data_IF_901355600499
#
_entry.id   IF_901355600499
#
_cell.length_a   1.000
_cell.length_b   1.000
_cell.length_c   1.000
_cell.angle_alpha   90.00
_cell.angle_beta   90.00
_cell.angle_gamma   90.00
#
_symmetry.space_group_name_H-M   'P 1'
#
loop_
_entity.id
_entity.type
_entity.pdbx_description
1 polymer ?
#
# COMPACT_ATOMS: atom_id res chain seq x y z
N UNK A 1 -3.33 -10.02 11.15
CA UNK A 1 -4.33 -11.39 11.27
C UNK A 1 -5.99 -10.72 10.24
N UNK A 2 -6.36 -9.28 11.01
CA UNK A 2 -7.76 -8.93 10.50
C UNK A 2 -8.13 -9.19 9.34
N UNK A 3 -7.14 -9.14 8.18
CA UNK A 3 -7.04 -9.43 7.07
C UNK A 3 -7.15 -10.68 6.49
N UNK A 4 -7.05 -11.28 6.86
CA UNK A 4 -7.04 -13.33 6.13
C UNK A 4 -8.17 -13.86 7.15
N UNK A 5 -8.71 -14.57 5.57
CA UNK A 5 -9.84 -15.01 5.82
C UNK A 5 -9.78 -16.85 4.91
N UNK A 6 -10.34 -17.98 5.38
CA UNK A 6 -10.50 -18.82 4.31
C UNK A 6 -11.17 -18.52 3.30
N UNK A 7 -11.05 -18.60 2.17
CA UNK A 7 -11.68 -19.15 0.81
C UNK A 7 -11.77 -20.44 0.43
N UNK A 8 -12.51 -19.89 -0.85
CA UNK A 8 -12.70 -21.19 -1.72
C UNK A 8 -11.51 -20.67 -2.94
N UNK A 9 -10.75 -21.59 -3.16
CA UNK A 9 -9.30 -20.94 -4.11
C UNK A 9 -9.90 -20.38 -5.81
N UNK A 10 -11.20 -21.34 -6.22
CA UNK A 10 -11.64 -20.95 -7.34
C UNK A 10 -12.17 -19.17 -7.28
N UNK A 11 -12.58 -18.96 -6.36
CA UNK A 11 -13.32 -17.79 -5.92
C UNK A 11 -11.94 -16.54 -5.62
N UNK A 12 -11.23 -16.82 -4.75
CA UNK A 12 -10.12 -16.19 -4.74
C UNK A 12 -9.71 -15.93 -6.33
N UNK A 13 -9.21 -16.78 -6.63
CA UNK A 13 -8.22 -16.49 -8.05
C UNK A 13 -9.01 -15.94 -9.16
N UNK A 14 -10.67 -15.89 -8.82
CA UNK A 14 -11.25 -15.23 -9.71
C UNK A 14 -11.28 -13.47 -9.22
N UNK A 15 -11.51 -13.23 -8.06
CA UNK A 15 -11.67 -12.68 -7.32
C UNK A 15 -10.59 -11.45 -7.63
N UNK A 16 -9.38 -12.18 -7.62
CA UNK A 16 -7.98 -11.98 -8.15
C UNK A 16 -7.49 -10.42 -7.12
N UNK A 17 -7.31 -9.00 -7.65
CA UNK A 17 -7.36 -7.66 -6.86
C UNK A 17 -8.66 -7.10 -7.25
N UNK A 18 -9.49 -7.33 -7.38
CA UNK A 18 -10.51 -6.82 -8.12
C UNK A 18 -11.14 -5.78 -6.97
N UNK A 19 -11.82 -4.50 -6.87
CA UNK A 19 -12.13 -3.65 -6.00
C UNK A 19 -13.74 -4.18 -5.67
N UNK A 20 -13.98 -4.39 -4.43
CA UNK A 20 -15.58 -4.42 -4.17
C UNK A 20 -16.97 -3.65 -4.50
N UNK A 21 -17.84 -4.29 -5.39
CA UNK A 21 -18.44 -3.63 -6.04
C UNK A 21 -19.63 -4.20 -5.69
N UNK A 22 -21.00 -3.40 -6.57
CA UNK A 22 -22.39 -4.28 -6.57
C UNK A 22 -22.63 -4.38 -8.07
N UNK A 23 -22.52 -5.51 -8.14
CA UNK A 23 -22.38 -6.68 -9.44
C UNK A 23 -23.75 -6.84 -10.09
N UNK A 24 -24.57 -6.01 -11.02
CA UNK A 24 -25.28 -6.26 -11.81
C UNK A 24 -25.37 -7.06 -12.80
N UNK A 25 -26.54 -7.61 -12.87
CA UNK A 25 -26.48 -8.88 -14.30
C UNK A 25 -25.74 -10.19 -14.55
N UNK A 26 -24.67 -10.26 -13.70
CA UNK A 26 -23.65 -11.22 -13.53
C UNK A 26 -24.54 -12.77 -13.48
N UNK A 27 -24.56 -13.79 -14.40
CA UNK A 27 -25.74 -15.11 -13.91
C UNK A 27 -24.25 -15.52 -12.89
N UNK A 28 -24.90 -16.30 -12.06
CA UNK A 28 -24.59 -16.94 -11.09
C UNK A 28 -23.39 -18.51 -11.01
N UNK A 29 -22.27 -17.44 -11.08
CA UNK A 29 -21.20 -18.34 -11.48
C UNK A 29 -20.91 -19.44 -10.57
N UNK A 30 -20.73 -19.45 -9.30
CA UNK A 30 -20.48 -20.42 -8.36
C UNK A 30 -21.55 -21.11 -7.85
N UNK A 31 -22.66 -21.48 -8.75
CA UNK A 31 -23.89 -22.27 -8.01
C UNK A 31 -24.67 -21.28 -7.15
N UNK A 32 -24.88 -22.54 -5.37
CA UNK A 32 -25.58 -21.67 -4.92
C UNK A 32 -24.68 -20.41 -4.10
N UNK A 33 -23.68 -20.31 -4.38
CA UNK A 33 -22.82 -19.11 -3.82
C UNK A 33 -23.24 -18.07 -4.48
N UNK A 34 -23.79 -17.08 -3.52
CA UNK A 34 -24.37 -15.77 -4.68
C UNK A 34 -22.79 -14.74 -4.69
N UNK A 35 -21.48 -15.08 -4.61
CA UNK A 35 -20.46 -14.42 -4.62
C UNK A 35 -20.87 -13.94 -6.03
N UNK A 36 -20.53 -12.96 -6.57
CA UNK A 36 -20.35 -12.39 -8.50
C UNK A 36 -18.80 -11.67 -8.94
N UNK A 37 -18.72 -12.11 -9.40
CA UNK A 37 -17.19 -11.64 -9.77
C UNK A 37 -17.79 -11.01 -11.52
N UNK A 38 -17.28 -9.78 -11.80
CA UNK A 38 -17.58 -9.06 -13.30
C UNK A 38 -15.83 -8.53 -13.85
N UNK A 39 -15.64 -9.58 -14.42
CA UNK A 39 -14.47 -9.62 -14.81
C UNK A 39 -14.18 -8.13 -15.93
N UNK A 40 -14.73 -7.72 -16.42
CA UNK A 40 -15.16 -6.57 -17.59
C UNK A 40 -15.01 -5.21 -16.90
N UNK A 41 -15.63 -4.86 -15.82
CA UNK A 41 -15.47 -4.14 -14.92
C UNK A 41 -14.57 -4.05 -13.88
N UNK A 42 -14.04 -5.33 -13.40
CA UNK A 42 -13.14 -5.69 -12.64
C UNK A 42 -13.75 -5.27 -10.86
N UNK A 43 -14.94 -5.87 -10.96
CA UNK A 43 -14.83 -5.94 -9.78
C UNK A 43 -15.44 -6.91 -9.19
N UNK A 44 -15.52 -7.24 -7.38
CA UNK A 44 -16.19 -8.43 -7.11
C UNK A 44 -17.62 -8.23 -5.60
N UNK A 45 -18.83 -8.57 -6.11
CA UNK A 45 -19.48 -8.47 -5.24
C UNK A 45 -19.77 -9.71 -4.20
N UNK A 46 -19.28 -9.56 -3.04
CA UNK A 46 -18.92 -10.54 -2.10
C UNK A 46 -21.31 -10.95 -1.90
N UNK A 47 -21.35 -12.32 -1.37
CA UNK A 47 -22.40 -12.71 -0.64
C UNK A 47 -22.94 -12.17 0.55
N UNK A 48 -24.10 -11.74 0.56
CA UNK A 48 -25.00 -10.90 1.70
C UNK A 48 -23.76 -10.64 3.16
N UNK A 49 -23.53 -12.14 3.56
CA UNK A 49 -23.87 -12.92 4.55
C UNK A 49 -21.98 -12.27 5.12
N UNK A 50 -21.20 -11.98 4.14
CA UNK A 50 -19.92 -11.11 4.74
C UNK A 50 -19.76 -10.19 4.09
N UNK A 51 -20.07 -9.26 3.63
CA UNK A 51 -20.71 -8.13 3.14
C UNK A 51 -20.25 -6.50 4.02
N UNK A 52 -20.99 -7.09 4.89
CA UNK A 52 -20.28 -6.22 6.60
C UNK A 52 -18.69 -6.39 7.00
N UNK A 53 -18.02 -7.91 6.86
CA UNK A 53 -17.25 -8.12 7.22
C UNK A 53 -16.02 -7.63 6.39
N UNK A 54 -16.34 -7.97 5.10
CA UNK A 54 -15.46 -7.18 4.39
C UNK A 54 -15.20 -5.13 4.38
N UNK A 55 -16.36 -4.91 4.12
CA UNK A 55 -16.02 -3.33 4.89
C UNK A 55 -15.35 -2.90 6.04
N UNK A 56 -15.80 -4.09 7.24
CA UNK A 56 -14.69 -3.61 8.60
C UNK A 56 -13.97 -4.09 8.59
N UNK A 57 -13.05 -5.13 7.54
CA UNK A 57 -11.85 -5.41 7.28
C UNK A 57 -11.43 -4.43 6.83
N UNK A 58 -11.76 -3.75 5.29
CA UNK A 58 -11.19 -2.82 4.62
C UNK A 58 -11.30 -2.01 5.58
N UNK A 59 -11.75 -1.28 6.36
CA UNK A 59 -11.74 0.03 6.56
C UNK A 59 -10.53 0.22 7.69
N UNK A 60 -10.35 -1.01 8.52
CA UNK A 60 -9.09 -1.45 9.54
C UNK A 60 -8.11 -1.44 8.86
N UNK A 61 -7.61 -2.29 7.38
CA UNK A 61 -6.53 -1.86 7.09
C UNK A 61 -6.00 -0.63 6.23
N UNK A 62 -7.26 0.54 5.51
CA UNK A 62 -7.05 1.32 5.49
C UNK A 62 -6.77 2.76 6.26
N UNK A 63 -7.25 2.73 7.78
CA UNK A 63 -7.29 3.10 8.99
C UNK A 63 -5.54 3.14 9.58
N UNK A 64 -5.30 1.64 9.69
CA UNK A 64 -4.47 1.41 10.46
C UNK A 64 -2.98 1.83 9.34
N UNK A 65 -3.02 1.75 8.27
CA UNK A 65 -2.10 1.99 7.35
C UNK A 65 -1.80 3.11 6.17
N UNK A 66 -2.50 3.64 6.82
CA UNK A 66 -2.78 5.61 6.15
C UNK A 66 -3.05 5.28 4.67
N UNK A 67 -4.13 4.38 4.00
CA UNK A 67 -4.20 4.32 3.25
C UNK A 67 -5.25 4.93 2.60
N UNK A 68 -5.38 5.10 1.22
CA UNK A 68 -6.32 6.47 0.62
C UNK A 68 -7.16 4.91 0.19
N UNK A 69 -8.66 6.10 0.43
CA UNK A 69 -9.80 4.77 -0.66
C UNK A 69 -11.01 5.84 -1.35
N UNK A 70 -11.32 5.59 -2.08
CA UNK A 70 -11.74 6.51 -3.09
C UNK A 70 -13.61 6.46 -2.40
N UNK A 71 -14.10 8.01 -3.19
CA UNK A 71 -15.24 8.33 -2.48
C UNK A 71 -16.32 7.25 -2.49
N UNK A 72 -16.27 6.73 -3.86
CA UNK A 72 -17.20 5.37 -4.74
C UNK A 72 -17.23 4.22 -3.29
N UNK A 73 -15.66 3.70 -3.35
CA UNK A 73 -15.82 3.12 -2.25
C UNK A 73 -15.98 2.99 -0.63
N UNK A 74 -15.45 4.27 0.02
CA UNK A 74 -15.98 4.49 1.01
C UNK A 74 -17.44 4.63 1.11
N UNK A 75 -18.52 4.81 0.58
CA UNK A 75 -19.86 4.56 0.42
C UNK A 75 -20.15 3.61 0.03
N UNK A 76 -19.91 3.07 -0.56
CA UNK A 76 -20.30 1.31 -0.92
C UNK A 76 -20.04 0.57 0.61
N UNK A 77 -18.81 1.23 0.90
CA UNK A 77 -18.97 0.11 2.18
C UNK A 77 -19.11 0.92 3.41
N UNK A 78 -19.51 2.00 3.33
CA UNK A 78 -20.40 2.58 4.71
C UNK A 78 -21.98 1.65 4.18
N UNK A 79 -22.22 1.80 3.28
CA UNK A 79 -23.93 1.14 3.34
C UNK A 79 -23.31 0.00 3.71
N UNK A 80 -22.86 -1.05 2.94
CA UNK A 80 -22.35 -2.47 3.30
C UNK A 80 -22.53 -2.85 5.26
N UNK A 81 -21.91 -1.88 5.81
CA UNK A 81 -21.23 -2.16 7.03
C UNK A 81 -22.45 -1.44 7.92
N UNK A 82 -23.33 -0.81 7.53
CA UNK A 82 -24.17 -0.40 8.48
C UNK A 82 -25.37 -1.94 7.89
N UNK A 83 -25.81 -1.88 6.71
CA UNK A 83 -26.83 -2.96 6.56
C UNK A 83 -26.45 -3.87 6.99
N UNK A 84 -25.27 -4.76 7.40
CA UNK A 84 -24.75 -6.06 7.67
C UNK A 84 -24.00 -5.90 8.94
N UNK A 85 -24.25 -5.54 10.28
CA UNK A 85 -23.24 -5.22 11.54
C UNK A 85 -22.82 -6.69 11.96
N UNK A 86 -22.18 -6.14 12.82
CA UNK A 86 -20.84 -7.18 13.47
C UNK A 86 -21.56 -8.46 13.64
N UNK A 87 -21.21 -9.48 13.51
CA UNK A 87 -21.73 -10.77 14.02
C UNK A 87 -21.10 -11.19 15.27
N UNK A 88 -22.15 -12.00 16.15
CA UNK A 88 -21.35 -12.77 17.11
C UNK A 88 -19.97 -13.44 16.91
N UNK A 89 -19.66 -13.67 16.05
CA UNK A 89 -18.91 -15.17 15.59
C UNK A 89 -17.31 -13.53 15.23
N UNK A 90 -17.96 -12.73 14.12
CA UNK A 90 -17.07 -12.11 14.07
C UNK A 90 -16.05 -11.39 15.01
N UNK A 91 -16.97 -11.03 16.72
CA UNK A 91 -16.33 -10.34 17.76
C UNK A 91 -15.78 -11.43 18.15
N UNK A 92 -15.89 -12.53 18.63
CA UNK A 92 -15.32 -13.84 18.62
C UNK A 92 -13.57 -13.76 18.20
N UNK A 93 -13.97 -14.24 16.52
CA UNK A 93 -12.65 -14.03 15.61
C UNK A 93 -11.43 -12.89 16.19
N UNK A 94 -12.61 -11.42 16.49
CA UNK A 94 -11.98 -10.60 17.02
C UNK A 94 -10.71 -10.32 18.17
N UNK A 95 -11.61 -10.78 19.42
CA UNK A 95 -11.00 -10.79 20.78
C UNK A 95 -9.58 -12.06 20.14
N UNK A 96 -9.95 -13.18 20.18
CA UNK A 96 -9.11 -13.93 19.29
C UNK A 96 -7.97 -13.73 19.19
N UNK A 97 -7.90 -12.30 17.76
CA UNK A 97 -6.51 -11.91 17.00
C UNK A 97 -6.35 -11.15 17.81
N UNK A 98 -7.05 -10.42 19.01
CA UNK A 98 -6.65 -9.22 19.56
C UNK A 98 -6.05 -9.95 20.70
N UNK A 99 -5.74 -10.97 21.24
CA UNK A 99 -5.41 -12.02 22.14
C UNK A 99 -3.61 -11.75 21.74
N UNK A 100 -3.46 -12.40 20.24
CA UNK A 100 -2.10 -12.46 19.46
C UNK A 100 -1.35 -11.57 19.52
N UNK A 101 -2.44 -9.93 19.07
CA UNK A 101 -1.38 -8.84 17.91
C UNK A 101 -1.51 -7.69 19.76
N UNK A 102 -2.51 -8.12 20.12
CA UNK A 102 -2.32 -7.15 21.48
C UNK A 102 -3.13 -5.90 21.10
N UNK A 103 -4.17 -5.84 19.79
CA UNK A 103 -4.91 -4.86 19.41
C UNK A 103 -6.22 -5.47 18.88
N UNK A 104 -7.81 -5.05 19.09
CA UNK A 104 -8.60 -4.86 18.32
C UNK A 104 -8.76 -4.44 17.21
N UNK A 105 -9.64 -5.08 16.20
CA UNK A 105 -9.90 -4.05 15.20
C UNK A 105 -11.47 -3.08 15.69
N UNK A 106 -11.43 -1.87 15.36
CA UNK A 106 -12.19 -0.69 16.32
C UNK A 106 -13.48 -0.98 15.58
N UNK A 107 -12.94 -1.24 14.18
CA UNK A 107 -14.33 -0.86 13.19
C UNK A 107 -15.50 -2.08 13.43
N UNK A 108 -14.86 -3.73 14.19
CA UNK A 108 -16.04 -4.65 14.79
C UNK A 108 -16.11 -4.43 16.18
N UNK A 109 -16.02 -3.68 17.03
CA UNK A 109 -15.99 -3.54 18.36
C UNK A 109 -17.13 -2.34 18.20
N UNK A 110 -17.06 -1.40 17.19
CA UNK A 110 -17.60 -0.02 17.33
C UNK A 110 -16.96 1.14 17.69
N UNK A 111 -15.68 1.45 18.22
CA UNK A 111 -15.02 2.33 18.63
C UNK A 111 -14.47 3.50 17.49
N UNK A 112 -14.24 2.91 16.51
CA UNK A 112 -14.76 3.77 15.18
C UNK A 112 -15.48 3.53 14.00
N UNK A 113 -16.09 4.44 13.39
CA UNK A 113 -17.20 4.43 12.28
C UNK A 113 -16.31 5.53 11.64
N UNK A 114 -16.24 4.32 10.03
CA UNK A 114 -15.93 5.46 8.75
C UNK A 114 -16.55 5.66 8.40
N UNK A 115 -16.26 7.22 7.89
CA UNK A 115 -17.54 8.56 7.26
C UNK A 115 -16.83 9.61 5.85
N UNK A 116 -17.68 9.92 5.30
CA UNK A 116 -16.92 10.39 4.05
C UNK A 116 -16.16 11.16 4.53
N UNK A 117 -14.63 11.24 3.71
CA UNK A 117 -13.50 11.68 4.31
C UNK A 117 -12.75 11.71 5.27
N UNK A 118 -13.13 10.44 5.75
CA UNK A 118 -12.63 9.83 7.08
C UNK A 118 -11.06 9.98 6.82
N UNK A 119 -10.08 10.35 7.66
CA UNK A 119 -8.85 10.72 7.80
C UNK A 119 -8.55 9.31 8.61
N UNK A 120 -7.32 7.90 7.97
CA UNK A 120 -6.87 7.57 9.10
C UNK A 120 -6.11 7.78 9.38
N UNK A 121 -6.02 6.97 11.24
CA UNK A 121 -5.13 7.32 11.66
C UNK A 121 -3.29 6.63 11.84
N UNK A 122 -3.38 5.57 11.13
CA UNK A 122 -1.94 5.25 10.69
C UNK A 122 -1.47 4.32 11.76
N UNK A 123 -2.36 3.82 12.94
CA UNK A 123 -1.70 3.25 13.90
C UNK A 123 -0.76 2.20 13.94
N UNK A 124 -0.78 1.60 12.85
CA UNK A 124 0.28 0.65 11.97
C UNK A 124 1.58 0.41 11.24
N UNK A 125 1.15 2.01 11.16
CA UNK A 125 2.44 2.76 10.67
C UNK A 125 3.76 2.82 11.11
N UNK A 126 4.78 2.41 11.74
CA UNK A 126 6.00 2.70 12.67
C UNK A 126 6.28 3.51 11.67
N UNK A 127 6.22 4.83 12.44
CA UNK A 127 7.09 6.18 12.14
C UNK A 127 8.45 6.27 12.44
N UNK A 128 9.18 5.20 12.22
CA UNK A 128 10.64 5.55 12.34
C UNK A 128 11.24 6.23 10.74
N UNK A 129 10.70 7.12 10.56
CA UNK A 129 11.78 8.62 10.16
C UNK A 129 10.79 9.82 10.40
N UNK A 130 11.18 10.25 11.55
CA UNK A 130 11.04 11.71 12.06
C UNK A 130 11.16 12.32 10.90
N UNK A 131 10.14 12.83 9.83
CA UNK A 131 10.04 14.10 9.29
C UNK A 131 10.72 15.06 9.74
N UNK A 132 11.74 15.57 9.18
CA UNK A 132 12.16 16.76 9.77
C UNK A 132 11.18 17.65 9.05
N UNK A 133 10.52 18.75 10.35
CA UNK A 133 10.13 19.72 9.92
C UNK A 133 10.05 20.70 9.13
N UNK A 134 9.29 20.75 8.20
CA UNK A 134 9.93 22.15 7.33
C UNK A 134 10.43 23.17 7.89
N UNK A 135 11.49 23.80 8.71
CA UNK A 135 11.34 24.79 9.06
C UNK A 135 11.76 25.73 8.04
N UNK A 136 10.80 26.77 8.02
CA UNK A 136 11.02 28.26 6.85
C UNK A 136 12.49 28.48 7.44
N UNK A 137 13.48 28.78 6.64
CA UNK A 137 14.38 29.21 6.78
C UNK A 137 15.10 30.82 7.34
N UNK A 138 15.53 30.63 8.71
CA UNK A 138 15.55 31.67 9.46
C UNK A 138 17.26 31.66 9.05
N UNK A 139 18.22 32.66 8.84
CA UNK A 139 19.36 32.83 8.88
C UNK A 139 19.94 32.02 10.19
N UNK A 140 21.03 31.02 10.05
CA UNK A 140 22.36 31.31 10.77
C UNK A 140 23.20 30.01 9.85
N UNK A 141 24.02 30.13 9.14
CA UNK A 141 25.53 29.41 8.78
C UNK A 141 25.72 28.18 9.68
N UNK A 142 25.87 27.30 8.87
CA UNK A 142 27.09 26.10 8.96
C UNK A 142 27.37 25.49 7.63
N UNK A 143 28.52 25.73 7.49
CA UNK A 143 28.86 25.19 5.57
C UNK A 143 28.47 24.22 4.97
N UNK A 144 28.18 24.41 3.72
CA UNK A 144 27.90 23.51 2.16
C UNK A 144 29.39 23.54 1.39
N UNK A 145 29.37 22.34 1.07
CA UNK A 145 30.06 22.09 0.22
C UNK A 145 29.24 20.84 -0.88
N UNK A 146 28.74 21.36 -1.80
CA UNK A 146 27.69 19.84 -2.40
C UNK A 146 28.56 18.66 -3.27
N UNK A 147 27.93 17.95 -3.71
CA UNK A 147 28.05 17.58 -4.88
C UNK A 147 27.12 16.27 -5.00
N UNK A 148 26.02 16.09 -6.48
CA UNK A 148 25.64 15.41 -7.13
C UNK A 148 25.89 13.99 -6.72
N UNK A 149 24.83 12.63 -7.03
CA UNK A 149 24.93 11.56 -6.64
C UNK A 149 25.66 10.47 -7.55
N UNK A 150 26.33 9.78 -7.61
CA UNK A 150 26.97 8.75 -8.33
C UNK A 150 26.02 8.10 -8.93
N UNK A 151 26.23 8.05 -10.61
CA UNK A 151 25.38 6.73 -11.56
C UNK A 151 25.97 5.79 -12.19
N UNK A 152 25.95 4.46 -11.48
CA UNK A 152 25.95 3.85 -12.59
C UNK A 152 24.84 3.39 -13.74
N UNK A 153 25.64 2.69 -15.09
CA UNK A 153 24.66 2.22 -15.75
C UNK A 153 24.80 0.76 -16.11
N UNK A 154 23.60 -0.21 -15.47
CA UNK A 154 23.41 -1.57 -14.80
C UNK A 154 23.86 -2.29 -16.39
N UNK A 155 23.38 -2.38 -17.21
CA UNK A 155 24.00 -2.86 -18.56
C UNK A 155 25.20 -2.61 -19.23
N UNK A 156 26.40 -1.66 -18.53
CA UNK A 156 27.74 -1.31 -18.94
C UNK A 156 28.38 -2.04 -17.81
N UNK A 157 28.49 -2.02 -16.46
CA UNK A 157 28.86 -1.82 -15.48
C UNK A 157 29.75 -0.17 -15.57
N UNK A 158 29.53 0.37 -15.90
CA UNK A 158 30.34 2.03 -15.44
C UNK A 158 29.62 3.36 -15.06
N UNK A 159 30.30 3.40 -13.64
CA UNK A 159 29.56 4.89 -13.19
C UNK A 159 30.04 5.87 -13.46
N UNK A 160 29.62 7.25 -13.58
CA UNK A 160 29.50 8.70 -13.45
C UNK A 160 29.51 9.40 -12.66
N UNK A 161 30.46 10.61 -12.19
CA UNK A 161 30.82 11.07 -11.00
C UNK A 161 29.69 11.85 -11.62
N UNK A 162 28.93 12.74 -10.19
CA UNK A 162 28.38 14.22 -10.81
C UNK A 162 28.70 15.34 -11.50
N UNK A 163 30.36 15.10 -10.81
CA UNK A 163 31.46 16.46 -11.82
C UNK A 163 32.21 15.61 -12.21
N UNK A 164 32.77 16.17 -13.42
CA UNK A 164 33.67 15.96 -14.40
C UNK A 164 33.40 14.64 -15.37
N UNK A 165 32.21 13.85 -15.67
CA UNK A 165 31.91 13.07 -16.24
C UNK A 165 30.80 13.60 -16.96
N UNK A 166 31.08 13.85 -18.93
CA UNK A 166 29.83 14.73 -19.41
C UNK A 166 28.92 13.54 -19.89
N UNK A 167 28.86 12.29 -19.78
CA UNK A 167 27.88 11.26 -20.09
C UNK A 167 27.02 10.85 -18.96
N UNK A 168 27.46 11.72 -17.47
CA UNK A 168 26.79 11.67 -16.14
C UNK A 168 24.77 11.64 -16.50
N UNK A 169 24.26 12.57 -17.51
CA UNK A 169 22.97 12.36 -17.79
C UNK A 169 22.39 11.62 -18.72
N UNK A 170 23.24 10.95 -19.73
CA UNK A 170 23.37 10.03 -20.53
C UNK A 170 23.10 8.61 -20.55
N UNK A 171 22.61 8.44 -19.14
CA UNK A 171 21.98 6.75 -18.11
C UNK A 171 20.30 6.90 -18.28
N UNK A 172 19.87 6.20 -19.40
CA UNK A 172 18.56 5.88 -18.90
C UNK A 172 18.11 5.56 -17.85
N UNK A 173 17.17 6.59 -17.41
CA UNK A 173 16.72 5.88 -15.64
C UNK A 173 16.25 4.50 -15.49
N UNK A 174 15.82 3.53 -16.63
CA UNK A 174 15.63 2.21 -16.34
C UNK A 174 16.93 1.14 -15.88
N UNK A 175 18.30 2.06 -16.49
CA UNK A 175 19.40 1.36 -16.36
C UNK A 175 20.39 2.13 -14.98
N UNK A 176 19.65 2.71 -14.62
CA UNK A 176 20.22 3.79 -13.43
C UNK A 176 20.55 2.77 -11.83
N UNK A 177 21.52 3.06 -11.52
CA UNK A 177 21.41 2.64 -9.99
C UNK A 177 22.58 3.87 -9.13
N UNK A 178 21.89 3.94 -8.60
CA UNK A 178 22.61 5.10 -7.43
C UNK A 178 23.77 4.73 -6.23
N UNK A 179 24.97 5.42 -6.30
CA UNK A 179 25.86 5.24 -5.64
C UNK A 179 26.00 6.49 -4.94
N UNK A 180 25.93 6.09 -3.72
CA UNK A 180 26.67 7.08 -2.37
C UNK A 180 27.81 7.77 -2.59
N UNK A 181 29.08 6.69 -2.23
CA UNK A 181 30.67 6.28 -2.88
C UNK A 181 31.37 6.17 -4.00
N UNK A 182 31.99 6.44 -4.45
CA UNK A 182 32.87 5.25 -5.36
C UNK A 182 33.20 4.07 -5.28
N UNK A 183 33.69 3.84 -4.00
CA UNK A 183 34.15 2.63 -3.29
C UNK A 183 33.18 1.55 -3.93
N UNK A 184 31.75 1.87 -3.47
CA UNK A 184 30.09 1.26 -3.39
C UNK A 184 30.16 0.86 -4.76
N UNK A 185 30.20 1.75 -5.73
CA UNK A 185 30.08 1.21 -6.91
C UNK A 185 30.83 0.72 -7.27
N UNK A 186 32.43 0.54 -6.94
CA UNK A 186 33.41 -0.48 -7.55
C UNK A 186 33.30 -2.07 -6.79
N UNK A 187 32.99 -2.06 -5.42
CA UNK A 187 32.88 -2.94 -4.81
C UNK A 187 32.24 -3.83 -5.51
N UNK A 188 30.39 -3.10 -5.55
CA UNK A 188 29.26 -3.58 -6.92
C UNK A 188 30.12 -3.94 -8.62
N UNK A 189 31.11 -4.08 -8.68
CA UNK A 189 31.40 -4.56 -10.30
C UNK A 189 31.06 -3.83 -10.95
N UNK A 190 31.22 -1.91 -10.40
CA UNK A 190 31.13 -1.24 -11.89
C UNK A 190 32.96 -0.49 -12.04
N UNK A 191 33.25 0.07 -12.85
CA UNK A 191 34.36 0.59 -12.77
C UNK A 191 33.90 2.03 -13.59
N UNK A 192 34.68 3.18 -13.24
CA UNK A 192 34.22 4.36 -13.84
C UNK A 192 34.47 5.02 -15.35
N UNK A 193 33.67 5.89 -15.92
CA UNK A 193 33.66 6.26 -17.07
C UNK A 193 35.00 6.68 -17.57
N UNK A 194 35.77 6.11 -18.50
CA UNK A 194 36.87 6.51 -18.93
C UNK A 194 36.73 8.19 -19.19
N UNK A 195 35.66 8.24 -19.64
CA UNK A 195 35.93 9.78 -20.36
C UNK A 195 35.14 11.01 -18.43
N UNK A 196 35.52 10.26 -17.30
CA UNK A 196 35.50 11.22 -16.50
C UNK A 196 36.75 11.66 -15.86
N UNK A 197 36.56 13.26 -16.15
CA UNK A 197 38.09 13.77 -15.64
C UNK A 197 37.99 13.75 -14.14
#
# INVERSE_FOLDING_TARGET
MFNLYPSVGEVNGDRSNFNYGAVLGAASQYGQCRTKVDFSERAAEPRDEVKGLVARATFYMFDRYNLNMSRQQQQLLMAWNKQYPATAWERQRDDRIAAVMGHHNKFVTGERSWTVGYKPVGDGVISKVQGRAAQKPGTATHQLQGNGMIIGNRNSQVYHLPQGCPSYGNVSGKNQELFTLESEAQAAGYRKAGNCR
#
